data_IF_044653340547
#
_entry.id   IF_044653340547
#
_cell.length_a   1.000
_cell.length_b   1.000
_cell.length_c   1.000
_cell.angle_alpha   90.00
_cell.angle_beta   90.00
_cell.angle_gamma   90.00
#
_symmetry.space_group_name_H-M   'P 1'
#
loop_
_entity.id
_entity.type
_entity.pdbx_description
1 polymer ?
#
# COMPACT_ATOMS: atom_id res chain seq x y z
N UNK A 1 24.98 -14.35 42.49
CA UNK A 1 25.23 -14.30 41.15
C UNK A 1 23.65 -13.40 40.38
N UNK A 2 24.34 -12.42 39.94
CA UNK A 2 23.33 -10.61 39.89
C UNK A 2 22.55 -11.06 38.47
N UNK A 3 21.23 -12.26 38.37
CA UNK A 3 20.74 -12.09 36.88
C UNK A 3 20.11 -10.44 36.39
N UNK A 4 21.09 -9.72 36.10
CA UNK A 4 20.27 -8.36 35.58
C UNK A 4 19.14 -8.81 34.38
N UNK A 5 18.54 -8.19 34.19
CA UNK A 5 16.96 -8.23 33.85
C UNK A 5 17.38 -8.10 32.38
N UNK A 6 17.32 -9.64 32.07
CA UNK A 6 16.92 -9.68 30.40
C UNK A 6 15.86 -9.16 29.77
N UNK A 7 16.15 -8.15 28.79
CA UNK A 7 15.43 -7.00 28.39
C UNK A 7 14.13 -7.63 27.70
N UNK A 8 13.32 -7.67 28.10
CA UNK A 8 11.80 -7.77 27.85
C UNK A 8 11.69 -7.16 26.15
N UNK A 9 12.22 -8.01 24.91
CA UNK A 9 11.95 -7.30 24.21
C UNK A 9 10.12 -7.30 23.32
N UNK A 10 10.00 -5.77 23.44
CA UNK A 10 8.17 -5.06 23.21
C UNK A 10 8.33 -6.15 21.31
N UNK A 11 7.77 -7.88 21.56
CA UNK A 11 7.22 -7.88 19.95
C UNK A 11 6.20 -7.43 19.35
N UNK A 12 6.33 -6.39 19.03
CA UNK A 12 4.87 -5.46 18.16
C UNK A 12 5.29 -6.11 16.44
N UNK A 13 3.88 -6.67 16.09
CA UNK A 13 3.91 -6.78 14.72
C UNK A 13 3.33 -5.43 13.92
N UNK A 14 4.33 -5.30 12.97
CA UNK A 14 4.40 -4.50 11.92
C UNK A 14 4.41 -4.54 10.59
N UNK A 15 3.73 -3.99 9.74
CA UNK A 15 3.82 -4.04 8.25
C UNK A 15 4.68 -3.05 7.87
N UNK A 16 5.14 -3.27 6.66
CA UNK A 16 6.57 -2.79 6.41
C UNK A 16 6.35 -2.63 4.47
N UNK A 17 6.47 -1.60 4.11
CA UNK A 17 6.69 -1.80 2.60
C UNK A 17 7.90 -1.38 2.45
N UNK A 18 8.84 -2.46 1.39
CA UNK A 18 10.36 -2.81 0.61
C UNK A 18 10.06 -2.27 -0.64
N UNK A 19 10.38 -0.72 -1.01
CA UNK A 19 10.05 -0.67 -2.52
C UNK A 19 11.62 0.11 -3.02
N UNK A 20 11.91 0.01 -4.43
CA UNK A 20 12.86 0.60 -4.97
C UNK A 20 12.28 2.22 -4.95
N UNK A 21 13.25 3.27 -5.07
CA UNK A 21 13.03 4.51 -5.18
C UNK A 21 14.37 5.07 -6.15
N UNK A 22 14.67 5.85 -6.96
CA UNK A 22 15.65 6.38 -8.03
C UNK A 22 17.12 5.71 -7.17
N UNK A 23 16.78 4.38 -7.83
CA UNK A 23 17.90 3.27 -7.66
C UNK A 23 17.69 3.08 -5.96
N UNK A 24 17.54 3.33 -4.90
CA UNK A 24 17.90 2.96 -3.82
C UNK A 24 16.23 2.38 -2.88
N UNK A 25 17.17 1.38 -2.41
CA UNK A 25 16.18 0.86 -1.65
C UNK A 25 15.49 1.50 -0.29
N UNK A 26 14.30 1.62 -0.11
CA UNK A 26 13.37 2.38 0.68
C UNK A 26 12.48 1.33 1.65
N UNK A 27 12.05 2.07 2.65
CA UNK A 27 11.46 1.07 4.12
C UNK A 27 10.57 2.02 4.06
N UNK A 28 9.10 1.75 4.63
CA UNK A 28 7.83 2.63 5.02
C UNK A 28 7.42 1.94 6.02
N UNK A 29 6.96 1.93 7.22
CA UNK A 29 6.29 1.71 7.69
C UNK A 29 4.62 1.94 7.38
N UNK A 30 3.64 0.87 7.56
CA UNK A 30 2.13 0.90 7.01
C UNK A 30 1.60 1.06 7.93
N UNK A 31 0.93 2.16 8.52
CA UNK A 31 -0.73 1.71 9.29
C UNK A 31 -1.88 0.70 8.60
N UNK A 32 -2.62 0.56 9.37
CA UNK A 32 -3.78 -0.48 8.87
C UNK A 32 -4.03 0.30 7.75
N UNK A 33 -4.76 1.08 7.67
CA UNK A 33 -5.29 1.83 6.47
C UNK A 33 -4.63 1.94 4.80
N UNK A 34 -3.47 2.61 5.18
CA UNK A 34 -2.66 2.39 4.05
C UNK A 34 -2.31 0.98 3.59
N UNK A 35 -1.94 -0.12 3.98
CA UNK A 35 -1.76 -1.01 4.34
C UNK A 35 -3.08 -1.87 3.35
N UNK A 36 -4.19 -1.70 3.67
CA UNK A 36 -5.38 -2.11 3.03
C UNK A 36 -5.62 -1.42 1.82
N UNK A 37 -5.47 -0.58 1.75
CA UNK A 37 -5.06 0.80 0.41
C UNK A 37 -4.29 -0.22 -0.25
N UNK A 38 -3.18 0.08 -0.30
CA UNK A 38 -2.22 -0.46 -1.21
C UNK A 38 -1.96 -2.16 -1.95
N UNK A 39 -3.16 -2.48 -0.64
CA UNK A 39 -2.97 -4.01 -0.86
C UNK A 39 -4.28 -4.32 -1.83
N UNK A 40 -5.32 -3.70 -1.74
CA UNK A 40 -6.15 -3.73 -2.83
C UNK A 40 -5.71 -3.54 -4.13
N UNK A 41 -5.18 -2.25 -4.39
CA UNK A 41 -4.72 -1.81 -5.33
C UNK A 41 -3.73 -2.14 -6.23
N UNK A 42 -2.39 -3.21 -5.40
CA UNK A 42 -1.61 -4.51 -5.09
C UNK A 42 -2.21 -5.72 -6.39
N UNK A 43 -3.58 -6.14 -5.86
CA UNK A 43 -4.46 -7.39 -6.47
C UNK A 43 -5.06 -6.72 -7.72
N UNK A 44 -4.81 -5.34 -8.31
CA UNK A 44 -5.99 -5.13 -9.18
C UNK A 44 -7.25 -4.59 -8.97
N UNK A 45 -7.60 -4.51 -7.72
CA UNK A 45 -8.88 -3.85 -7.41
C UNK A 45 -8.48 -2.33 -7.45
N UNK A 46 -9.97 -1.35 -8.14
CA UNK A 46 -10.53 0.11 -8.33
C UNK A 46 -9.91 0.78 -7.25
N UNK A 47 -9.88 1.70 -7.41
CA UNK A 47 -9.57 2.50 -6.46
C UNK A 47 -10.46 2.69 -5.49
N UNK A 48 -11.93 2.88 -5.91
CA UNK A 48 -13.04 3.27 -5.45
C UNK A 48 -12.98 2.17 -3.90
N UNK A 49 -12.62 0.59 -4.71
CA UNK A 49 -12.80 -0.76 -3.58
C UNK A 49 -11.50 -0.16 -2.47
N UNK A 50 -10.32 0.67 -3.04
CA UNK A 50 -8.89 0.48 -2.46
C UNK A 50 -9.37 1.70 -1.16
N UNK A 51 -10.48 2.80 -1.79
CA UNK A 51 -10.85 3.52 -0.65
C UNK A 51 -11.54 3.02 0.23
N UNK A 52 -12.74 2.38 -0.38
CA UNK A 52 -13.24 1.71 0.54
C UNK A 52 -12.74 0.88 1.64
N UNK A 53 -11.66 0.14 1.25
CA UNK A 53 -10.88 -1.06 2.19
C UNK A 53 -10.42 -0.16 3.20
N UNK A 54 -9.61 1.18 3.01
CA UNK A 54 -9.00 2.18 3.88
C UNK A 54 -9.89 3.03 5.02
N UNK A 55 -10.84 3.67 4.29
CA UNK A 55 -11.74 3.87 4.78
C UNK A 55 -12.54 3.19 6.21
N UNK A 56 -12.98 1.81 6.17
CA UNK A 56 -13.09 0.97 7.05
C UNK A 56 -12.14 0.63 8.36
N UNK A 57 -11.00 0.78 8.15
CA UNK A 57 -10.32 0.99 8.78
C UNK A 57 -9.57 2.18 9.81
N UNK A 58 -9.91 3.53 8.70
CA UNK A 58 -9.56 4.58 9.29
C UNK A 58 -10.65 6.02 8.17
N UNK A 59 -11.63 6.43 8.88
CA UNK A 59 -12.50 7.34 8.75
C UNK A 59 -12.02 8.38 8.35
N UNK A 60 -10.66 9.21 8.56
CA UNK A 60 -10.08 9.90 8.56
C UNK A 60 -8.68 9.75 7.14
N UNK A 61 -8.88 8.62 6.33
CA UNK A 61 -7.99 8.46 5.66
C UNK A 61 -8.03 9.53 4.55
N UNK A 62 -6.64 9.82 3.95
CA UNK A 62 -6.59 11.10 3.47
C UNK A 62 -5.90 10.27 2.04
N UNK A 63 -6.81 10.36 1.33
CA UNK A 63 -6.83 9.93 -0.46
C UNK A 63 -5.63 10.59 -1.36
N UNK A 64 -6.17 11.80 -1.06
CA UNK A 64 -5.08 12.68 -1.92
C UNK A 64 -3.49 12.74 -1.31
N UNK A 65 -3.55 12.64 -0.36
CA UNK A 65 -1.85 12.56 0.12
C UNK A 65 -1.25 10.92 0.21
N UNK A 66 -2.34 10.13 0.18
CA UNK A 66 -2.22 8.68 0.12
C UNK A 66 -1.55 8.82 -1.95
N UNK A 67 -1.86 9.08 -2.78
CA UNK A 67 -2.32 9.01 -3.93
C UNK A 67 -0.58 9.71 -4.43
N UNK A 68 -0.26 11.17 -4.03
CA UNK A 68 0.65 11.51 -3.96
C UNK A 68 1.68 11.08 -3.50
N UNK A 69 1.74 10.55 -2.46
CA UNK A 69 3.01 9.36 -1.90
C UNK A 69 3.11 7.99 -3.07
N UNK A 70 2.49 7.73 -3.53
CA UNK A 70 2.12 7.04 -4.32
C UNK A 70 3.08 6.98 -5.74
N UNK A 71 2.56 7.99 -6.29
CA UNK A 71 3.32 8.78 -7.76
C UNK A 71 5.08 9.13 -7.11
N UNK A 72 4.61 9.85 -6.09
CA UNK A 72 6.44 10.60 -5.93
C UNK A 72 7.45 9.36 -5.40
N UNK A 73 6.70 8.21 -5.14
CA UNK A 73 7.79 7.05 -4.66
C UNK A 73 7.92 6.34 -5.62
N UNK A 74 7.61 6.32 -7.07
CA UNK A 74 7.67 5.98 -8.58
C UNK A 74 6.80 4.65 -8.23
N UNK A 75 5.26 4.11 -6.88
CA UNK A 75 5.00 2.86 -6.80
C UNK A 75 3.83 2.46 -7.54
N UNK A 76 3.52 3.55 -8.64
CA UNK A 76 2.49 3.31 -9.63
C UNK A 76 3.39 2.60 -10.92
N UNK A 77 2.23 2.03 -11.47
CA UNK A 77 3.59 0.97 -12.78
C UNK A 77 2.47 1.09 -13.34
N UNK A 78 1.03 1.34 -13.43
CA UNK A 78 0.14 1.82 -14.59
C UNK A 78 -0.91 1.93 -13.88
N UNK A 79 -1.75 2.58 -15.09
CA UNK A 79 -3.37 3.08 -14.75
C UNK A 79 -4.11 2.57 -16.18
N UNK A 80 -5.51 1.83 -15.72
CA UNK A 80 -6.15 1.76 -16.70
C UNK A 80 -7.71 1.84 -16.53
N UNK A 81 -8.32 2.59 -17.08
CA UNK A 81 -9.98 2.62 -16.69
C UNK A 81 -10.64 1.85 -16.93
N UNK A 82 -12.03 1.59 -16.78
CA UNK A 82 -12.47 0.35 -17.40
C UNK A 82 -13.13 0.27 -18.34
N UNK A 83 -12.91 1.46 -19.35
CA UNK A 83 -12.97 1.88 -20.90
C UNK A 83 -11.85 0.49 -21.50
N UNK A 84 -10.62 0.32 -20.97
CA UNK A 84 -8.86 0.43 -21.49
C UNK A 84 -9.05 -1.20 -21.36
N UNK A 85 -9.90 -1.99 -20.48
CA UNK A 85 -9.87 -3.20 -20.02
C UNK A 85 -10.49 -3.90 -21.13
N UNK A 86 -11.94 -3.04 -21.28
CA UNK A 86 -12.71 -4.13 -22.18
C UNK A 86 -12.42 -3.57 -23.73
N UNK A 87 -11.59 -2.60 -24.50
CA UNK A 87 -10.71 -2.99 -25.65
C UNK A 87 -9.96 -3.87 -25.65
N UNK A 88 -8.83 -4.48 -24.29
CA UNK A 88 -7.76 -5.08 -24.74
C UNK A 88 -8.32 -7.08 -24.84
N UNK A 89 -10.23 -6.90 -24.06
CA UNK A 89 -10.45 -7.92 -24.41
C UNK A 89 -10.88 -8.60 -25.89
N UNK A 90 -11.16 -7.74 -26.67
CA UNK A 90 -11.83 -7.67 -27.80
C UNK A 90 -11.05 -8.02 -29.07
N UNK A 91 -9.68 -7.39 -28.80
CA UNK A 91 -8.24 -7.66 -29.43
C UNK A 91 -8.05 -9.17 -29.59
N UNK A 92 -8.33 -10.02 -28.26
CA UNK A 92 -8.15 -11.29 -28.29
C UNK A 92 -8.83 -12.49 -27.91
N UNK A 93 -9.94 -12.31 -29.03
CA UNK A 93 -10.98 -13.16 -28.71
C UNK A 93 -11.55 -13.10 -31.05
#
# INVERSE_FOLDING_TARGET
ENLAAIPTFDRRATRVAVHRSGGRIRFLELGAARFAFWRELARGGSLERAVARALMRDPLFDLVDELVLLFRSGLVTGLSTEASQLNSKEYLS
#
